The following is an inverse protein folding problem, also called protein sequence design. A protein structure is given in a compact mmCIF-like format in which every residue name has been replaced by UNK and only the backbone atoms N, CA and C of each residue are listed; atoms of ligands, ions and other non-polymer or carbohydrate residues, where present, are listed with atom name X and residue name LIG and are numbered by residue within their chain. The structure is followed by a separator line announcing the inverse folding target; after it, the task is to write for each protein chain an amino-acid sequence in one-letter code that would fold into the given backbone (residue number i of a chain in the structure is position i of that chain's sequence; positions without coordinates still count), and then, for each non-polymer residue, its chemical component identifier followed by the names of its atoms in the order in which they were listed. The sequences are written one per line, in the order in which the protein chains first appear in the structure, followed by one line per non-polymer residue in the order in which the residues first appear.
data_IF_066286634762
#
_entry.id   IF_066286634762
#
_cell.length_a   1.000
_cell.length_b   1.000
_cell.length_c   1.000
_cell.angle_alpha   90.00
_cell.angle_beta   90.00
_cell.angle_gamma   90.00
#
_symmetry.space_group_name_H-M   'P 1'
#
loop_
_entity.id
_entity.type
_entity.pdbx_description
1 polymer ?
#
# COMPACT_ATOMS: atom_id res chain seq x y z
N UNK A 1 -8.88 0.78 -29.77
CA UNK A 1 -9.99 0.24 -28.19
C UNK A 1 -9.16 0.67 -26.61
N UNK A 2 -10.29 1.81 -26.58
CA UNK A 2 -10.45 2.44 -25.54
C UNK A 2 -10.32 1.66 -24.26
N UNK A 3 -9.46 1.63 -23.44
CA UNK A 3 -9.04 0.79 -22.34
C UNK A 3 -9.82 1.59 -20.91
N UNK A 4 -11.22 0.71 -20.65
CA UNK A 4 -12.02 1.58 -19.72
C UNK A 4 -11.05 1.14 -18.43
N UNK A 5 -10.42 2.49 -18.10
CA UNK A 5 -9.80 2.43 -16.89
C UNK A 5 -11.30 2.48 -15.50
N UNK A 6 -11.15 0.69 -14.87
CA UNK A 6 -11.94 0.63 -13.89
C UNK A 6 -11.08 1.11 -12.86
N UNK A 7 -11.61 2.78 -12.87
CA UNK A 7 -11.24 3.09 -11.33
C UNK A 7 -12.04 2.78 -10.28
N UNK A 8 -11.91 1.92 -9.25
CA UNK A 8 -13.06 1.39 -7.94
C UNK A 8 -12.69 3.00 -7.30
N UNK A 9 -13.88 3.23 -7.94
CA UNK A 9 -13.35 4.91 -6.67
C UNK A 9 -14.06 4.81 -5.44
N UNK A 10 -14.52 3.82 -5.12
CA UNK A 10 -15.12 3.03 -3.69
C UNK A 10 -13.87 2.87 -2.88
N UNK A 11 -12.71 2.08 -3.30
CA UNK A 11 -11.52 2.01 -2.22
C UNK A 11 -10.71 2.74 -1.82
N UNK A 12 -11.41 3.06 -0.69
CA UNK A 12 -10.35 3.79 0.24
C UNK A 12 -9.60 3.23 0.98
N UNK A 13 -8.32 3.05 1.23
CA UNK A 13 -7.70 1.98 2.00
C UNK A 13 -7.95 2.51 3.74
N UNK A 14 -8.22 1.91 4.56
CA UNK A 14 -8.48 2.68 6.15
C UNK A 14 -7.35 2.23 6.74
N UNK A 15 -6.37 3.48 7.18
CA UNK A 15 -4.92 2.89 7.89
C UNK A 15 -5.68 2.68 9.36
N UNK A 16 -6.54 2.89 9.72
CA UNK A 16 -6.73 1.57 11.28
C UNK A 16 -7.55 0.22 11.10
N UNK A 17 -7.61 -0.23 9.56
CA UNK A 17 -8.21 -1.24 9.44
C UNK A 17 -6.81 -2.43 9.02
N UNK A 18 -6.59 -3.59 10.02
CA UNK A 18 -5.43 -4.24 10.03
C UNK A 18 -5.43 -4.64 8.66
N UNK A 19 -6.77 -5.12 7.90
CA UNK A 19 -6.55 -5.88 6.84
C UNK A 19 -6.22 -4.88 5.76
N UNK A 20 -6.31 -3.31 5.78
CA UNK A 20 -5.48 -2.90 4.48
C UNK A 20 -4.44 -2.44 4.38
N UNK A 21 -3.92 -2.05 6.21
CA UNK A 21 -2.81 -2.41 6.37
C UNK A 21 -1.55 -3.46 5.83
N UNK A 22 -1.97 -4.53 5.94
CA UNK A 22 -1.43 -5.68 5.58
C UNK A 22 -1.42 -6.16 3.88
N UNK A 23 -2.68 -5.40 3.39
CA UNK A 23 -3.04 -5.63 2.17
C UNK A 23 -1.92 -4.45 1.29
N UNK A 24 -1.65 -3.52 1.84
CA UNK A 24 -0.52 -2.48 1.29
C UNK A 24 0.99 -3.05 1.38
N UNK A 25 0.92 -3.29 2.68
CA UNK A 25 2.16 -3.77 2.85
C UNK A 25 2.70 -5.34 2.08
N UNK A 26 1.60 -6.09 1.49
CA UNK A 26 1.95 -7.03 0.90
C UNK A 26 1.56 -6.90 -0.23
N UNK A 27 1.40 -6.05 -0.95
CA UNK A 27 1.31 -5.97 -2.11
C UNK A 27 2.91 -5.90 -3.10
N UNK A 28 3.17 -6.14 -3.95
CA UNK A 28 4.19 -6.91 -4.84
C UNK A 28 4.19 -5.62 -5.69
N UNK A 29 5.82 -5.11 -6.00
CA UNK A 29 6.19 -4.19 -6.41
C UNK A 29 5.61 -4.45 -7.97
N UNK A 30 5.58 -5.35 -8.25
CA UNK A 30 5.26 -5.67 -9.95
C UNK A 30 3.69 -5.19 -10.22
N UNK A 31 2.92 -5.04 -9.45
CA UNK A 31 1.80 -4.49 -9.54
C UNK A 31 1.78 -2.56 -10.19
N UNK A 32 2.92 -2.30 -9.89
CA UNK A 32 3.15 -0.46 -10.20
C UNK A 32 4.24 -0.61 -11.42
N UNK A 33 4.86 -2.07 -11.50
CA UNK A 33 5.78 -2.05 -12.76
C UNK A 33 5.11 -2.47 -14.32
N UNK A 34 4.45 -1.76 -14.58
CA UNK A 34 3.69 -2.28 -15.93
C UNK A 34 5.05 -2.67 -17.58
N UNK A 35 6.00 -2.53 -17.16
CA UNK A 35 6.78 -2.94 -18.09
C UNK A 35 7.14 -4.57 -17.73
N UNK A 36 7.53 -5.01 -16.45
CA UNK A 36 7.82 -6.14 -15.67
C UNK A 36 9.33 -5.94 -16.21
N UNK A 37 9.83 -4.91 -16.19
CA UNK A 37 11.65 -4.70 -16.06
C UNK A 37 11.94 -5.18 -14.89
N UNK A 38 13.23 -5.85 -14.66
CA UNK A 38 13.57 -6.06 -13.53
C UNK A 38 14.61 -4.21 -12.71
N UNK A 39 14.62 -3.75 -13.86
CA UNK A 39 14.97 -2.45 -12.89
C UNK A 39 14.10 -1.37 -12.86
N UNK A 40 12.74 -1.60 -13.44
CA UNK A 40 11.73 -0.65 -13.15
C UNK A 40 10.79 -1.07 -11.68
N UNK A 41 10.71 -2.76 -11.67
CA UNK A 41 10.65 -3.23 -10.33
C UNK A 41 11.41 -3.16 -9.55
N UNK A 42 12.76 -2.61 -9.35
CA UNK A 42 13.76 -2.42 -8.49
C UNK A 42 13.42 -1.02 -7.85
N UNK A 43 13.24 -0.50 -9.12
CA UNK A 43 12.96 1.37 -8.35
C UNK A 43 11.49 1.40 -7.92
N UNK A 44 10.60 0.47 -8.23
CA UNK A 44 9.62 0.50 -7.19
C UNK A 44 9.58 0.23 -5.80
N UNK A 45 10.02 -0.85 -5.79
CA UNK A 45 10.43 -1.49 -4.07
C UNK A 45 11.22 -0.57 -3.58
N UNK A 46 12.57 -0.01 -4.02
CA UNK A 46 13.08 0.79 -3.20
C UNK A 46 12.09 2.08 -3.13
N UNK A 47 11.30 3.02 -4.10
CA UNK A 47 10.43 3.96 -3.83
C UNK A 47 9.04 3.70 -2.58
N UNK A 48 8.35 2.43 -2.55
CA UNK A 48 7.66 1.77 -1.88
C UNK A 48 8.14 1.64 -0.40
N UNK A 49 8.93 1.00 -0.15
CA UNK A 49 9.63 0.40 0.94
C UNK A 49 9.33 1.32 2.39
N UNK A 50 9.84 2.85 2.47
CA UNK A 50 9.66 3.37 3.51
C UNK A 50 8.14 3.92 3.33
N UNK A 51 7.27 3.74 2.48
CA UNK A 51 6.04 4.12 2.72
C UNK A 51 5.20 2.90 3.38
N UNK A 52 5.74 1.52 3.20
CA UNK A 52 5.44 0.30 3.49
C UNK A 52 5.57 0.57 5.29
N UNK A 53 6.85 0.54 5.61
CA UNK A 53 7.23 1.01 7.05
C UNK A 53 6.30 2.45 7.73
N UNK A 54 5.93 3.40 7.03
CA UNK A 54 5.42 4.15 7.39
C UNK A 54 3.86 3.78 7.87
N UNK A 55 3.30 3.03 6.84
CA UNK A 55 1.54 2.48 7.46
C UNK A 55 1.63 1.64 8.79
N UNK A 56 2.79 0.72 8.69
CA UNK A 56 2.62 -0.16 10.07
C UNK A 56 3.14 1.06 11.21
N UNK A 57 3.85 1.99 11.40
CA UNK A 57 3.99 2.72 12.41
C UNK A 57 2.96 3.14 12.80
N UNK A 58 2.39 4.16 11.66
CA UNK A 58 0.85 4.69 11.86
C UNK A 58 -0.08 3.98 12.61
N UNK A 59 -0.02 2.24 11.92
CA UNK A 59 -1.34 1.77 12.46
C UNK A 59 -1.02 1.47 14.35
N UNK A 60 0.65 1.32 14.10
CA UNK A 60 0.89 0.80 15.98
C UNK A 60 0.39 2.24 16.65
N UNK A 61 0.89 2.88 16.39
CA UNK A 61 0.54 4.73 17.12
C UNK A 61 -1.05 4.94 17.38
N UNK A 62 -2.00 4.25 16.67
CA UNK A 62 -3.26 4.72 16.64
C UNK A 62 -3.48 3.49 17.35
N UNK A 63 -3.21 2.47 17.34
CA UNK A 63 -3.57 1.02 18.90
C UNK A 63 -3.14 1.65 19.66
N UNK A 64 -1.78 2.42 20.00
CA UNK A 64 -1.23 2.34 21.42
C UNK A 64 -1.65 3.63 22.07
N UNK A 65 -2.23 4.30 20.97
CA UNK A 65 -3.15 5.46 21.65
C UNK A 65 -4.46 5.44 22.20
N UNK A 66 -5.24 4.20 21.85
CA UNK A 66 -5.95 3.34 22.07
C UNK A 66 -6.48 2.47 23.44
N UNK A 67 -5.51 2.22 23.93
CA UNK A 67 -5.80 1.53 25.27
C UNK A 67 -6.11 2.60 26.26
N UNK A 68 -7.15 3.24 26.21
CA UNK A 68 -7.42 4.28 27.37
C UNK A 68 -9.00 4.44 26.52
N UNK A 69 -9.74 3.53 27.08
CA UNK A 69 -11.49 3.92 26.99
C UNK A 69 -12.01 2.76 27.87
#
# INVERSE_FOLDING_TARGET
MAAETLFASGFTPDPASAKDVLAFVLCPPEVFAPTGDPEEIAAVAELIEPAKIEAVRRWHALRTGQIQN
#
